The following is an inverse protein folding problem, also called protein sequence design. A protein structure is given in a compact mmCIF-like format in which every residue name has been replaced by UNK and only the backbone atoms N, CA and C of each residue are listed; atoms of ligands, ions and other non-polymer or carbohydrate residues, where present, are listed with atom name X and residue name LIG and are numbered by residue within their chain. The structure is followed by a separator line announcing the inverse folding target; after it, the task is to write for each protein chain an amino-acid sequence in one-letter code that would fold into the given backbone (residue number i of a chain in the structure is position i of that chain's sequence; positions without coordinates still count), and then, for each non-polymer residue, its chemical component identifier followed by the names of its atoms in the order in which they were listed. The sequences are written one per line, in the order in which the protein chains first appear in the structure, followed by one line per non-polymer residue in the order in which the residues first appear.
data_IF_690965163435
#
_entry.id   IF_690965163435
#
_cell.length_a   1.000
_cell.length_b   1.000
_cell.length_c   1.000
_cell.angle_alpha   90.00
_cell.angle_beta   90.00
_cell.angle_gamma   90.00
#
_symmetry.space_group_name_H-M   'P 1'
#
loop_
_entity.id
_entity.type
_entity.pdbx_description
1 polymer ?
#
# COMPACT_ATOMS: atom_id res chain seq x y z
N UNK A 1 -5.45 2.46 1.02
CA UNK A 1 -4.82 2.60 0.21
C UNK A 1 -4.33 1.08 -0.15
N UNK A 2 -3.44 0.88 -1.15
CA UNK A 2 -2.42 -0.71 -1.28
C UNK A 2 -1.38 -0.16 -2.03
N UNK A 3 -0.14 -0.74 -1.43
CA UNK A 3 1.33 -0.22 -2.14
C UNK A 3 1.68 -1.79 -2.92
N UNK A 4 1.60 -2.09 -3.98
CA UNK A 4 2.43 -3.32 -4.33
C UNK A 4 4.06 -2.67 -4.96
N UNK A 5 4.68 -3.75 -4.20
CA UNK A 5 6.22 -3.34 -4.20
C UNK A 5 6.51 -3.89 -4.91
N UNK A 6 7.90 -4.09 -6.16
CA UNK A 6 8.37 -4.98 -7.08
C UNK A 6 9.59 -6.00 -5.75
N UNK A 7 9.79 -6.97 -6.08
CA UNK A 7 10.89 -8.01 -5.45
C UNK A 7 10.52 -8.49 -4.14
N UNK A 8 11.40 -9.24 -3.06
CA UNK A 8 10.84 -9.23 -1.70
C UNK A 8 10.95 -8.17 -0.65
N UNK A 9 10.18 -8.04 0.03
CA UNK A 9 10.76 -6.98 0.99
C UNK A 9 10.13 -7.80 2.56
N UNK A 10 10.61 -6.74 3.13
CA UNK A 10 10.48 -7.10 5.27
C UNK A 10 9.16 -6.30 5.44
N UNK A 11 7.74 -6.40 5.65
CA UNK A 11 6.63 -5.81 6.01
C UNK A 11 6.95 -4.80 7.37
N UNK A 12 7.64 -5.55 7.99
CA UNK A 12 7.76 -4.72 9.27
C UNK A 12 8.79 -3.09 9.03
N UNK A 13 9.68 -3.80 8.19
CA UNK A 13 10.48 -2.44 8.04
C UNK A 13 9.86 -1.46 6.54
N UNK A 14 9.21 -1.92 5.72
CA UNK A 14 8.40 -0.74 4.59
C UNK A 14 7.31 -0.02 5.48
N UNK A 15 7.03 -1.08 6.60
CA UNK A 15 5.77 -0.11 7.66
C UNK A 15 6.70 1.00 8.46
N UNK A 16 7.38 0.78 9.06
CA UNK A 16 8.27 1.09 9.72
C UNK A 16 9.16 2.84 8.82
N UNK A 17 9.75 2.55 7.63
CA UNK A 17 10.02 3.43 7.17
C UNK A 17 8.78 4.13 6.34
N UNK A 18 7.42 3.86 6.21
CA UNK A 18 6.53 4.98 5.99
C UNK A 18 5.64 5.53 7.11
N UNK A 19 5.56 4.85 8.00
CA UNK A 19 4.85 5.48 9.18
C UNK A 19 4.66 6.88 9.48
N UNK A 20 5.91 7.26 9.74
CA UNK A 20 6.04 9.00 9.88
C UNK A 20 5.05 9.72 8.87
N UNK A 21 5.42 9.47 7.46
CA UNK A 21 4.58 10.43 6.37
C UNK A 21 3.24 9.93 5.97
N UNK A 22 3.05 8.28 6.67
CA UNK A 22 1.86 8.27 6.48
C UNK A 22 0.91 9.54 7.71
N UNK A 23 1.30 8.91 8.80
CA UNK A 23 1.16 9.66 9.81
C UNK A 23 0.93 11.43 9.83
N UNK A 24 1.48 11.98 9.06
CA UNK A 24 1.74 13.47 8.76
C UNK A 24 0.90 13.46 7.92
N UNK A 25 0.65 12.87 6.36
CA UNK A 25 -0.64 13.19 6.20
C UNK A 25 -2.18 13.01 6.57
N UNK A 26 -1.76 12.23 7.50
CA UNK A 26 -3.39 11.87 8.19
C UNK A 26 -3.71 13.13 8.87
N UNK A 27 -2.24 13.72 9.16
CA UNK A 27 -3.25 14.72 10.49
C UNK A 27 -3.16 15.89 9.97
N UNK A 28 -2.10 16.38 8.27
CA UNK A 28 -2.18 17.54 8.16
C UNK A 28 -3.78 17.76 7.12
N UNK A 29 -4.16 16.75 6.26
CA UNK A 29 -5.36 16.38 5.36
C UNK A 29 -6.69 15.97 6.82
N UNK A 30 -6.78 15.92 7.71
CA UNK A 30 -7.59 15.20 8.63
C UNK A 30 -8.35 14.02 8.20
N UNK A 31 -7.79 12.69 7.55
CA UNK A 31 -7.93 11.83 6.98
C UNK A 31 -7.07 10.63 7.79
N UNK A 32 -8.00 9.47 7.79
CA UNK A 32 -6.96 8.03 7.99
C UNK A 32 -6.75 7.21 7.05
N UNK A 33 -4.91 7.74 6.60
CA UNK A 33 -4.14 6.94 5.33
C UNK A 33 -3.97 5.47 6.14
N UNK A 34 -5.05 4.46 6.03
CA UNK A 34 -4.26 2.93 6.03
C UNK A 34 -3.74 2.30 4.72
N UNK A 35 -2.31 2.02 4.96
CA UNK A 35 -1.56 1.04 4.27
C UNK A 35 -1.94 -0.19 4.29
N UNK A 36 -1.46 -1.03 2.94
CA UNK A 36 -1.63 -2.42 2.82
C UNK A 36 -0.19 -2.51 1.46
N UNK A 37 0.71 -2.90 2.06
CA UNK A 37 1.71 -3.31 1.62
C UNK A 37 2.03 -5.12 0.88
N UNK A 38 2.33 -5.69 -0.29
CA UNK A 38 2.27 -6.76 -0.65
C UNK A 38 3.22 -6.60 -2.29
N UNK A 39 3.77 -7.57 -2.25
CA UNK A 39 4.32 -8.06 -3.50
C UNK A 39 3.97 -8.57 -4.72
N UNK A 40 4.54 -7.60 -5.83
CA UNK A 40 3.86 -7.35 -7.70
C UNK A 40 3.53 -9.18 -7.28
N UNK A 41 4.33 -10.34 -7.04
CA UNK A 41 3.94 -11.61 -6.98
C UNK A 41 3.06 -11.87 -6.52
N UNK A 42 2.93 -11.94 -5.10
CA UNK A 42 1.65 -11.88 -3.93
C UNK A 42 0.21 -11.08 -5.21
N UNK A 43 0.56 -10.35 -5.50
CA UNK A 43 -0.39 -9.26 -6.12
C UNK A 43 -1.40 -9.77 -6.98
N UNK A 44 -0.24 -10.18 -7.91
CA UNK A 44 -0.26 -10.97 -9.63
C UNK A 44 -1.46 -12.35 -9.44
N UNK A 45 -0.55 -13.53 -8.36
CA UNK A 45 -1.29 -14.62 -8.24
C UNK A 45 -2.50 -14.52 -7.33
N UNK A 46 -2.72 -13.52 -6.19
CA UNK A 46 -3.84 -13.63 -5.16
C UNK A 46 -5.05 -13.57 -5.88
N UNK A 47 -6.33 -14.39 -5.21
CA UNK A 47 -7.57 -14.62 -5.63
C UNK A 47 -8.13 -13.46 -4.36
N UNK A 48 -7.63 -13.16 -3.34
CA UNK A 48 -8.42 -12.19 -2.46
C UNK A 48 -8.95 -11.37 -3.02
N UNK A 49 -10.28 -11.21 -2.76
CA UNK A 49 -11.35 -10.26 -3.41
C UNK A 49 -10.69 -8.92 -2.99
N UNK A 50 -9.78 -8.50 -2.08
CA UNK A 50 -8.97 -7.19 -1.87
C UNK A 50 -8.57 -7.16 -2.88
N UNK A 51 -7.14 -7.85 -3.40
CA UNK A 51 -6.82 -7.76 -4.35
C UNK A 51 -7.16 -7.60 -5.80
N UNK A 52 -8.43 -8.53 -6.07
CA UNK A 52 -8.94 -8.86 -7.20
C UNK A 52 -9.21 -7.05 -7.71
N UNK A 53 -10.08 -6.60 -6.43
CA UNK A 53 -11.07 -5.48 -6.59
C UNK A 53 -9.85 -3.95 -6.64
N UNK A 54 -8.94 -3.97 -5.91
CA UNK A 54 -8.06 -3.01 -6.65
C UNK A 54 -7.68 -3.03 -8.10
N UNK A 55 -8.07 -1.54 -8.40
CA UNK A 55 -8.04 -1.44 -9.58
C UNK A 55 -6.76 -0.39 -9.99
N UNK A 56 -5.53 -0.40 -10.59
CA UNK A 56 -4.93 0.83 -10.42
C UNK A 56 -5.51 2.44 -11.28
N UNK A 57 -6.32 2.81 -10.21
CA UNK A 57 -6.88 3.69 -10.63
C UNK A 57 -6.18 5.35 -9.91
N UNK A 58 -5.23 5.28 -8.99
CA UNK A 58 -4.57 6.28 -8.90
C UNK A 58 -3.58 7.05 -9.70
N UNK A 59 -4.12 8.49 -9.64
CA UNK A 59 -3.59 9.23 -10.58
C UNK A 59 -2.94 9.28 -12.12
N UNK A 60 -3.51 8.88 -13.43
CA UNK A 60 -2.61 9.18 -14.56
C UNK A 60 -1.94 10.67 -14.16
N UNK A 61 -0.42 10.31 -13.83
CA UNK A 61 0.24 11.31 -14.62
C UNK A 61 0.53 11.67 -16.23
#
# INVERSE_FOLDING_TARGET
MMIVLNGEFQRQEVQKRSINLISDLSLEYDVLISCKFTSAESYAKSKMPLMLNIRKDGVAI
#
